data_IF_394549968043
#
_entry.id   IF_394549968043
#
_cell.length_a   1.000
_cell.length_b   1.000
_cell.length_c   1.000
_cell.angle_alpha   90.00
_cell.angle_beta   90.00
_cell.angle_gamma   90.00
#
_symmetry.space_group_name_H-M   'P 1'
#
loop_
_entity.id
_entity.type
_entity.pdbx_description
1 polymer ?
#
# COMPACT_ATOMS: atom_id res chain seq x y z
N UNK A 1 -4.68 -21.83 25.56
CA UNK A 1 -5.71 -21.70 24.63
C UNK A 1 -6.14 -20.50 24.63
N UNK A 2 -5.63 -19.50 23.91
CA UNK A 2 -6.04 -18.06 24.00
C UNK A 2 -7.09 -18.11 22.50
N UNK A 3 -8.26 -18.28 22.79
CA UNK A 3 -9.06 -17.92 21.50
C UNK A 3 -9.76 -17.38 22.10
N UNK A 4 -9.83 -15.54 21.45
CA UNK A 4 -10.90 -14.65 21.94
C UNK A 4 -11.66 -14.32 20.44
N UNK A 5 -12.98 -14.29 21.18
CA UNK A 5 -12.89 -13.52 19.42
C UNK A 5 -13.26 -12.26 19.54
N UNK A 6 -13.06 -11.32 18.83
CA UNK A 6 -12.87 -10.01 18.49
C UNK A 6 -13.67 -9.63 17.46
N UNK A 7 -14.68 -8.96 17.70
CA UNK A 7 -15.82 -8.47 16.63
C UNK A 7 -15.95 -6.77 16.68
N UNK A 8 -15.98 -6.57 15.73
CA UNK A 8 -15.74 -5.16 15.18
C UNK A 8 -16.16 -5.07 13.87
N UNK A 9 -17.28 -3.50 14.74
CA UNK A 9 -18.71 -3.20 13.32
C UNK A 9 -18.26 -1.50 13.45
N UNK A 10 -17.55 -1.01 12.00
CA UNK A 10 -17.26 0.43 12.33
C UNK A 10 -18.54 1.54 12.28
N UNK A 11 -18.36 2.14 12.67
CA UNK A 11 -19.12 3.24 12.97
C UNK A 11 -19.03 4.30 11.46
N UNK A 12 -20.12 5.31 10.98
CA UNK A 12 -20.22 5.73 9.78
C UNK A 12 -18.73 6.93 10.07
N UNK A 13 -18.64 7.34 10.98
CA UNK A 13 -17.30 8.57 10.86
C UNK A 13 -15.89 7.54 10.66
N UNK A 14 -15.80 6.69 11.22
CA UNK A 14 -14.94 5.69 10.84
C UNK A 14 -14.54 5.19 9.49
N UNK A 15 -15.66 5.23 9.08
CA UNK A 15 -15.91 4.84 7.33
C UNK A 15 -15.42 6.06 6.73
N UNK A 16 -16.06 7.08 7.26
CA UNK A 16 -15.54 8.18 6.63
C UNK A 16 -14.19 9.16 6.61
N UNK A 17 -13.52 8.46 7.76
CA UNK A 17 -12.13 8.84 8.31
C UNK A 17 -11.48 7.66 7.18
N UNK A 18 -11.53 7.01 7.22
CA UNK A 18 -10.37 5.61 6.07
C UNK A 18 -10.90 5.99 4.93
N UNK A 19 -12.04 6.58 4.28
CA UNK A 19 -12.37 6.65 2.99
C UNK A 19 -11.14 7.70 2.74
N UNK A 20 -11.26 9.11 3.71
CA UNK A 20 -10.37 10.31 3.60
C UNK A 20 -8.83 9.62 3.48
N UNK A 21 -8.58 8.23 4.21
CA UNK A 21 -6.84 7.91 4.12
C UNK A 21 -6.65 7.54 3.14
N UNK A 22 -7.57 6.61 2.82
CA UNK A 22 -7.52 6.11 1.24
C UNK A 22 -7.40 6.53 0.15
N UNK A 23 -8.26 7.86 0.01
CA UNK A 23 -7.99 8.48 -0.86
C UNK A 23 -6.85 9.46 -0.92
N UNK A 24 -6.23 9.92 0.19
CA UNK A 24 -4.91 10.42 0.04
C UNK A 24 -3.81 9.86 -0.34
N UNK A 25 -3.93 7.85 0.17
CA UNK A 25 -2.84 7.46 -0.43
C UNK A 25 -2.51 7.13 -1.94
N UNK A 26 -4.04 7.16 -2.39
CA UNK A 26 -4.10 7.15 -3.95
C UNK A 26 -3.30 8.17 -4.44
N UNK A 27 -3.74 9.08 -4.43
CA UNK A 27 -3.20 10.29 -4.63
C UNK A 27 -1.47 10.73 -4.11
N UNK A 28 -1.44 10.25 -2.81
CA UNK A 28 0.33 10.06 -2.74
C UNK A 28 1.32 8.77 -3.73
N UNK A 29 0.48 7.33 -4.30
CA UNK A 29 1.00 6.12 -5.21
C UNK A 29 1.01 7.09 -6.40
N UNK A 30 0.02 7.77 -6.99
CA UNK A 30 0.42 8.52 -7.82
C UNK A 30 1.25 8.98 -8.27
N UNK A 31 1.38 10.21 -7.50
CA UNK A 31 2.42 11.48 -7.14
C UNK A 31 3.91 10.88 -7.31
N UNK A 32 3.90 9.60 -6.44
CA UNK A 32 4.97 8.77 -6.33
C UNK A 32 5.49 8.26 -7.93
N UNK A 33 4.79 7.84 -8.12
CA UNK A 33 4.75 7.04 -9.21
C UNK A 33 4.98 7.43 -10.58
N UNK A 34 4.56 9.25 -10.77
CA UNK A 34 4.71 10.09 -11.89
C UNK A 34 6.06 10.65 -11.56
N UNK A 35 6.40 11.00 -10.38
CA UNK A 35 7.86 11.04 -10.33
C UNK A 35 8.72 10.55 -10.43
N UNK A 36 8.97 8.89 -10.35
CA UNK A 36 9.62 7.79 -9.93
C UNK A 36 10.29 8.14 -8.80
N UNK A 37 9.77 8.82 -8.01
CA UNK A 37 10.61 8.64 -6.19
C UNK A 37 9.68 8.16 -5.39
N UNK A 38 10.53 7.49 -4.68
CA UNK A 38 10.29 6.41 -3.70
C UNK A 38 11.05 6.54 -2.38
N UNK A 39 10.47 6.97 -1.55
CA UNK A 39 11.47 8.24 -0.44
C UNK A 39 11.61 6.59 0.60
N UNK A 40 12.93 6.15 0.91
CA UNK A 40 12.89 4.98 2.28
C UNK A 40 12.38 5.75 2.87
N UNK A 41 11.54 4.79 4.45
CA UNK A 41 11.13 5.81 5.44
C UNK A 41 11.37 4.57 6.45
N UNK A 42 12.52 4.52 7.04
CA UNK A 42 13.23 3.98 8.12
C UNK A 42 12.53 3.73 9.30
N UNK A 43 12.47 2.45 9.91
CA UNK A 43 11.61 1.84 10.91
C UNK A 43 12.31 1.13 11.25
N UNK A 44 11.59 0.27 13.16
CA UNK A 44 11.84 -0.66 13.89
C UNK A 44 11.84 -2.16 12.37
N UNK A 45 10.67 -2.04 11.99
CA UNK A 45 10.35 -3.41 10.72
C UNK A 45 11.38 -3.54 9.94
N UNK A 46 12.39 -1.97 9.54
CA UNK A 46 13.56 -2.95 8.28
C UNK A 46 14.13 -3.82 9.10
N UNK A 47 14.61 -3.73 10.14
CA UNK A 47 15.32 -5.26 10.70
C UNK A 47 14.72 -6.31 10.10
N UNK A 48 13.77 -6.83 9.48
CA UNK A 48 12.84 -7.75 9.09
C UNK A 48 13.00 -7.56 7.98
N UNK A 49 13.28 -6.61 6.82
CA UNK A 49 12.92 -6.23 5.70
C UNK A 49 13.99 -7.19 4.76
N UNK A 50 13.54 -7.98 3.75
CA UNK A 50 13.90 -8.83 2.84
C UNK A 50 15.14 -7.77 1.87
N UNK A 51 14.74 -6.97 2.04
CA UNK A 51 15.06 -6.48 0.25
C UNK A 51 16.34 -4.86 1.17
N UNK A 52 16.90 -5.40 1.80
CA UNK A 52 17.73 -4.09 2.88
C UNK A 52 18.84 -3.98 2.04
N UNK A 53 19.50 -5.24 1.22
CA UNK A 53 20.59 -4.70 0.50
C UNK A 53 20.36 -4.22 -1.12
N UNK A 54 18.79 -4.03 -1.20
CA UNK A 54 18.67 -2.89 -2.31
C UNK A 54 18.00 -1.14 -1.74
N UNK A 55 18.14 -1.03 -0.46
CA UNK A 55 17.23 0.33 -0.02
C UNK A 55 18.49 1.16 -0.23
N UNK A 56 17.94 1.91 -0.57
CA UNK A 56 19.08 3.53 -0.45
C UNK A 56 19.43 4.02 1.00
N UNK A 57 18.63 3.71 1.84
CA UNK A 57 18.79 3.69 3.32
C UNK A 57 19.60 3.07 4.10
N UNK A 58 20.19 1.79 3.17
CA UNK A 58 20.96 0.67 3.66
C UNK A 58 22.30 0.81 2.79
N UNK A 59 22.42 1.78 1.85
CA UNK A 59 23.48 2.30 0.75
C UNK A 59 23.32 1.11 -0.68
N UNK A 60 21.90 0.68 -0.52
CA UNK A 60 21.75 -0.17 -1.75
C UNK A 60 21.05 0.41 -2.95
N UNK A 61 21.08 -0.26 -4.17
CA UNK A 61 20.52 0.97 -5.42
C UNK A 61 19.17 -0.27 -5.63
N UNK A 62 18.20 0.63 -5.49
CA UNK A 62 17.02 0.20 -6.28
C UNK A 62 16.82 -0.32 -7.69
N UNK A 63 16.20 -1.73 -7.70
CA UNK A 63 15.87 -1.68 -8.98
C UNK A 63 15.15 -0.60 -10.54
N UNK A 64 15.61 -0.90 -11.72
CA UNK A 64 15.28 -0.05 -12.32
C UNK A 64 13.72 0.28 -12.52
N UNK A 65 13.12 1.37 -12.76
CA UNK A 65 11.83 1.73 -12.52
C UNK A 65 10.67 0.98 -13.94
N UNK A 66 10.20 0.06 -13.52
CA UNK A 66 9.42 -0.70 -14.62
C UNK A 66 9.10 0.61 -16.05
N UNK A 67 9.08 0.36 -17.04
CA UNK A 67 8.18 0.67 -18.29
C UNK A 67 6.62 0.45 -17.94
N UNK A 68 5.36 0.83 -18.83
CA UNK A 68 4.57 0.63 -18.81
C UNK A 68 4.37 -0.70 -19.40
N UNK A 69 3.89 -1.75 -18.43
CA UNK A 69 3.06 -3.15 -18.48
C UNK A 69 2.05 -2.68 -19.38
N UNK A 70 1.49 -3.38 -20.77
CA UNK A 70 0.02 -2.91 -20.41
C UNK A 70 -0.65 -3.29 -20.20
N UNK A 71 -1.47 -2.74 -19.35
CA UNK A 71 -3.10 -3.49 -18.80
C UNK A 71 -3.20 -4.55 -19.39
N UNK A 72 -2.99 -5.82 -19.17
CA UNK A 72 -4.24 -6.90 -19.33
C UNK A 72 -5.16 -6.41 -19.40
N UNK A 73 -6.48 -7.12 -19.85
CA UNK A 73 -7.80 -6.85 -19.57
C UNK A 73 -8.09 -6.65 -18.15
N UNK A 74 -8.37 -5.58 -17.63
CA UNK A 74 -9.20 -5.52 -16.06
C UNK A 74 -10.21 -5.79 -16.30
N UNK A 75 -10.36 -7.18 -15.90
CA UNK A 75 -12.04 -7.89 -15.55
C UNK A 75 -12.54 -6.79 -14.49
N UNK A 76 -13.75 -6.28 -14.82
CA UNK A 76 -14.14 -5.52 -13.62
C UNK A 76 -14.56 -7.03 -12.48
N UNK A 77 -13.80 -6.19 -11.35
CA UNK A 77 -14.20 -7.05 -10.17
C UNK A 77 -15.77 -7.58 -10.22
N UNK A 78 -16.14 -8.02 -9.77
CA UNK A 78 -17.93 -8.74 -9.89
C UNK A 78 -18.88 -7.86 -8.85
N UNK A 79 -19.96 -7.44 -9.39
CA UNK A 79 -20.90 -7.38 -8.59
C UNK A 79 -20.37 -7.65 -6.49
N UNK A 80 -20.58 -6.14 -6.02
CA UNK A 80 -20.12 -6.40 -4.56
C UNK A 80 -21.53 -6.10 -4.18
N UNK A 81 -22.19 -7.32 -3.91
CA UNK A 81 -23.37 -7.25 -2.97
C UNK A 81 -23.34 -7.40 -1.72
N UNK A 82 -23.77 -6.18 -1.34
CA UNK A 82 -24.20 -6.29 0.01
C UNK A 82 -25.34 -6.83 0.50
N UNK A 83 -25.11 -8.43 1.32
CA UNK A 83 -26.15 -9.02 2.02
C UNK A 83 -26.24 -8.77 3.58
#
# INVERSE_FOLDING_TARGET
>A
KDAEICDYTPDVEELARFERTLIALWAAIEKATAAREFRPKPSRLCGWCAHQALCPAFDGTPPPFPERIPAGPVEPDGPVTDE
#
